data_IF_526343124467
#
_entry.id   IF_526343124467
#
_cell.length_a   1.000
_cell.length_b   1.000
_cell.length_c   1.000
_cell.angle_alpha   90.00
_cell.angle_beta   90.00
_cell.angle_gamma   90.00
#
_symmetry.space_group_name_H-M   'P 1'
#
loop_
_entity.id
_entity.type
_entity.pdbx_description
1 polymer ?
#
# COMPACT_ATOMS: atom_id res chain seq x y z
N UNK A 1 26.40 -1.52 1.03
CA UNK A 1 25.67 -0.76 1.99
C UNK A 1 24.31 -0.06 2.03
N UNK A 2 23.83 0.56 2.56
CA UNK A 2 22.59 1.39 3.00
C UNK A 2 22.54 2.30 3.36
N UNK A 3 21.21 3.18 2.59
CA UNK A 3 20.73 4.39 3.25
C UNK A 3 19.49 4.25 4.38
N UNK A 4 19.43 4.90 5.40
CA UNK A 4 18.29 5.19 5.93
C UNK A 4 17.60 6.06 5.73
N UNK A 5 16.12 6.05 4.88
CA UNK A 5 15.29 7.25 4.96
C UNK A 5 14.63 7.49 6.04
N UNK A 6 14.65 9.07 5.85
CA UNK A 6 13.84 9.96 6.96
C UNK A 6 12.57 9.81 6.93
N UNK A 7 11.95 9.44 5.93
CA UNK A 7 10.55 9.31 5.85
C UNK A 7 10.59 7.73 4.92
N UNK A 8 9.27 7.21 4.97
CA UNK A 8 9.01 5.87 4.37
C UNK A 8 8.59 6.37 2.96
N UNK A 9 8.70 5.45 1.63
CA UNK A 9 9.28 6.22 0.34
C UNK A 9 8.26 4.63 -0.59
N UNK A 10 7.56 4.90 -1.57
CA UNK A 10 7.10 3.59 -1.98
C UNK A 10 7.73 3.95 -2.75
N UNK A 11 7.87 2.13 -3.33
CA UNK A 11 8.96 1.91 -4.24
C UNK A 11 7.62 1.80 -5.63
N UNK A 12 8.63 2.65 -6.78
CA UNK A 12 7.98 3.06 -7.66
C UNK A 12 7.57 1.95 -8.89
N UNK A 13 7.95 0.97 -8.75
CA UNK A 13 8.13 -0.21 -9.48
C UNK A 13 6.36 -0.84 -8.44
N UNK A 14 6.24 -0.67 -7.04
CA UNK A 14 5.14 -1.46 -6.72
C UNK A 14 4.06 -0.51 -6.31
N UNK A 15 4.11 0.81 -6.95
CA UNK A 15 3.03 1.47 -5.79
C UNK A 15 1.64 1.20 -6.92
N UNK A 16 1.57 0.56 -8.25
CA UNK A 16 0.25 -0.30 -8.55
C UNK A 16 0.05 -1.26 -7.69
N UNK A 17 0.89 -2.20 -7.27
CA UNK A 17 0.63 -3.36 -6.37
C UNK A 17 -0.38 -2.81 -5.21
N UNK A 18 0.46 -1.77 -4.56
CA UNK A 18 0.34 -0.44 -3.04
C UNK A 18 -1.13 -0.58 -3.24
N UNK A 19 -1.72 -0.06 -4.44
CA UNK A 19 -2.63 0.37 -4.71
C UNK A 19 -3.96 -0.51 -4.66
N UNK A 20 -3.11 -1.43 -5.09
CA UNK A 20 -4.26 -2.93 -5.63
C UNK A 20 -4.86 -3.57 -4.37
N UNK A 21 -3.34 -3.57 -3.40
CA UNK A 21 -3.43 -3.86 -1.98
C UNK A 21 -4.59 -3.25 -0.90
N UNK A 22 -4.32 -1.78 -0.92
CA UNK A 22 -5.24 -1.22 -0.08
C UNK A 22 -6.95 -0.73 -0.97
N UNK A 23 -7.14 -1.34 -2.20
CA UNK A 23 -8.31 -1.50 -3.01
C UNK A 23 -8.71 -3.07 -2.13
N UNK A 24 -8.15 -3.80 -1.96
CA UNK A 24 -8.43 -5.21 -1.38
C UNK A 24 -8.56 -5.46 0.24
N UNK A 25 -7.91 -4.66 1.21
CA UNK A 25 -8.05 -4.54 2.36
C UNK A 25 -8.66 -3.54 2.91
N UNK A 26 -8.58 -3.79 4.00
CA UNK A 26 -10.11 -2.49 4.87
C UNK A 26 -8.47 -1.31 5.24
N UNK A 27 -8.76 -0.40 5.09
CA UNK A 27 -8.26 1.19 5.67
C UNK A 27 -7.66 0.85 7.11
N UNK A 28 -8.72 0.56 7.89
CA UNK A 28 -8.86 0.53 9.32
C UNK A 28 -8.16 -0.36 9.95
N UNK A 29 -8.92 -1.10 9.38
CA UNK A 29 -8.24 -2.76 10.29
C UNK A 29 -7.67 -3.50 9.80
N UNK A 30 -7.22 -3.32 8.73
CA UNK A 30 -6.00 -4.15 7.62
C UNK A 30 -6.65 -5.50 7.18
N UNK A 31 -7.99 -5.76 7.38
CA UNK A 31 -8.60 -6.68 7.35
C UNK A 31 -8.55 -7.13 5.64
N UNK A 32 -8.80 -8.19 4.55
CA UNK A 32 -9.93 -8.24 3.26
C UNK A 32 -11.47 -7.94 3.30
N UNK A 33 -11.47 -6.75 2.30
CA UNK A 33 -13.21 -6.40 2.87
C UNK A 33 -13.69 -7.33 2.27
N UNK A 34 -13.93 -8.67 2.28
CA UNK A 34 -15.01 -9.61 1.85
C UNK A 34 -14.51 -11.02 2.98
N UNK A 35 -15.33 -11.60 3.10
CA UNK A 35 -15.53 -13.09 3.62
C UNK A 35 -15.86 -14.50 2.73
N UNK A 36 -15.44 -15.16 3.54
CA UNK A 36 -16.17 -16.79 2.99
C UNK A 36 -17.19 -16.76 3.21
N UNK A 37 -18.00 -15.76 3.48
CA UNK A 37 -19.59 -16.00 3.12
C UNK A 37 -20.35 -15.17 1.56
N UNK A 38 -19.23 -14.56 1.18
CA UNK A 38 -19.63 -14.60 -0.55
C UNK A 38 -18.92 -15.99 -1.39
N UNK A 39 -19.34 -16.59 -2.02
CA UNK A 39 -19.04 -17.52 -2.67
C UNK A 39 -17.98 -17.39 -3.85
N UNK A 40 -18.52 -16.19 -4.63
CA UNK A 40 -17.34 -15.65 -5.51
C UNK A 40 -15.96 -15.52 -4.87
N UNK A 41 -16.09 -14.53 -3.61
CA UNK A 41 -14.84 -15.01 -3.03
C UNK A 41 -14.10 -15.96 -2.55
N UNK A 42 -14.92 -16.96 -2.18
CA UNK A 42 -14.63 -18.17 -1.71
C UNK A 42 -13.89 -19.23 -3.19
N UNK A 43 -14.41 -19.08 -3.96
CA UNK A 43 -13.72 -19.83 -5.01
C UNK A 43 -12.57 -18.67 -5.73
N UNK A 44 -12.39 -17.45 -5.48
CA UNK A 44 -11.37 -17.13 -5.67
C UNK A 44 -9.91 -17.37 -4.73
N UNK A 45 -10.11 -17.38 -3.36
CA UNK A 45 -9.61 -17.84 -2.79
C UNK A 45 -9.13 -19.34 -2.87
N UNK A 46 -9.96 -20.08 -3.52
CA UNK A 46 -9.34 -21.64 -3.70
C UNK A 46 -8.16 -21.54 -5.03
N UNK A 47 -8.03 -20.43 -5.78
CA UNK A 47 -7.50 -20.43 -7.10
C UNK A 47 -6.05 -20.77 -6.88
N UNK A 48 -5.55 -21.75 -7.43
CA UNK A 48 -3.95 -22.06 -6.88
C UNK A 48 -2.86 -21.38 -7.28
N UNK A 49 -3.05 -20.45 -8.34
CA UNK A 49 -2.44 -20.02 -9.16
C UNK A 49 -2.15 -18.39 -7.94
N UNK A 50 -1.10 -17.76 -7.17
CA UNK A 50 -1.23 -16.90 -6.50
C UNK A 50 -1.80 -15.71 -7.02
N UNK A 51 -0.70 -15.41 -8.45
CA UNK A 51 -1.14 -13.92 -9.29
C UNK A 51 -2.46 -13.97 -9.17
N UNK A 52 -3.56 -15.05 -10.09
CA UNK A 52 -4.58 -15.44 -10.48
C UNK A 52 -5.45 -15.31 -9.38
N UNK A 53 -5.28 -15.69 -8.23
CA UNK A 53 -5.73 -15.69 -6.51
C UNK A 53 -6.05 -14.18 -6.67
N UNK A 54 -4.91 -13.35 -6.61
CA UNK A 54 -4.71 -12.30 -6.02
C UNK A 54 -5.42 -11.14 -6.71
N UNK A 55 -5.54 -11.36 -8.09
CA UNK A 55 -6.22 -10.46 -9.24
C UNK A 55 -8.01 -11.04 -9.10
N UNK A 56 -8.40 -11.93 -8.72
CA UNK A 56 -9.65 -12.18 -8.63
C UNK A 56 -10.65 -11.55 -7.04
N UNK A 57 -9.41 -11.82 -6.25
CA UNK A 57 -9.76 -11.67 -4.94
C UNK A 57 -9.75 -9.97 -5.34
N UNK A 58 -8.90 -9.39 -5.60
CA UNK A 58 -8.97 -7.66 -5.86
C UNK A 58 -10.07 -6.91 -6.48
N UNK A 59 -10.27 -7.98 -7.65
CA UNK A 59 -11.66 -7.46 -8.44
C UNK A 59 -13.43 -8.00 -7.64
N UNK A 60 -12.94 -8.71 -6.79
CA UNK A 60 -14.51 -8.74 -5.97
C UNK A 60 -14.31 -7.18 -4.99
N UNK A 61 -12.83 -6.98 -4.15
CA UNK A 61 -13.02 -6.25 -2.97
C UNK A 61 -12.68 -4.74 -3.47
N UNK A 62 -12.26 -4.61 -4.99
CA UNK A 62 -12.10 -3.05 -5.62
C UNK A 62 -13.81 -2.58 -5.22
N UNK A 63 -14.82 -3.26 -5.53
CA UNK A 63 -16.13 -2.48 -5.94
C UNK A 63 -16.82 -2.33 -4.59
N UNK A 64 -16.00 -2.72 -3.27
CA UNK A 64 -16.96 -2.49 -1.83
C UNK A 64 -16.63 -1.01 -1.23
N UNK A 65 -17.01 -0.54 -0.52
CA UNK A 65 -17.01 0.88 -0.23
C UNK A 65 -17.09 0.81 1.58
N UNK A 66 -17.43 -0.39 1.65
CA UNK A 66 -17.45 -0.48 3.16
C UNK A 66 -16.35 -1.61 3.09
N UNK A 67 -15.95 -1.94 4.71
CA UNK A 67 -15.49 -3.13 5.18
C UNK A 67 -16.84 -4.31 5.94
N UNK A 68 -16.70 -5.56 5.55
CA UNK A 68 -17.78 -6.54 5.78
C UNK A 68 -17.72 -6.30 7.56
N UNK A 69 -18.91 -6.25 7.86
CA UNK A 69 -19.18 -6.84 9.69
C UNK A 69 -20.28 -7.45 10.00
N UNK A 70 -19.84 -8.30 10.76
CA UNK A 70 -21.18 -9.50 11.33
C UNK A 70 -22.03 -8.69 11.94
N UNK A 71 -22.02 -7.05 12.00
CA UNK A 71 -23.34 -6.33 12.45
C UNK A 71 -24.43 -6.24 11.39
N UNK A 72 -23.76 -5.76 10.16
CA UNK A 72 -24.66 -5.46 8.95
C UNK A 72 -24.95 -5.80 8.38
N UNK A 73 -25.16 -8.15 8.66
CA UNK A 73 -25.83 -8.46 8.42
C UNK A 73 -27.64 -8.72 8.31
N UNK A 74 -28.04 -8.01 9.34
CA UNK A 74 -29.17 -8.21 9.83
C UNK A 74 -30.51 -7.51 8.99
N UNK A 75 -30.14 -7.06 7.82
CA UNK A 75 -31.15 -6.12 7.06
C UNK A 75 -30.97 -6.49 5.34
N UNK A 76 -30.38 -7.68 5.01
CA UNK A 76 -30.45 -7.62 3.54
C UNK A 76 -30.06 -8.81 2.84
N UNK A 77 -29.99 -9.82 3.95
CA UNK A 77 -30.00 -11.23 3.35
C UNK A 77 -30.73 -12.22 4.05
N UNK A 78 -32.51 -12.22 3.89
CA UNK A 78 -33.36 -13.23 3.79
C UNK A 78 -32.65 -14.54 2.84
N UNK A 79 -31.57 -14.63 2.69
CA UNK A 79 -31.91 -16.02 1.39
C UNK A 79 -31.77 -17.34 2.20
N UNK A 80 -33.53 -18.36 1.85
CA UNK A 80 -33.67 -19.39 2.82
C UNK A 80 -32.84 -20.47 2.40
N UNK A 81 -32.29 -20.24 1.39
CA UNK A 81 -31.01 -21.61 1.00
C UNK A 81 -30.01 -22.04 1.30
N UNK A 82 -29.61 -21.05 2.36
CA UNK A 82 -28.30 -21.06 2.64
C UNK A 82 -27.85 -22.13 3.96
N UNK A 83 -28.09 -23.24 3.74
CA UNK A 83 -27.79 -24.40 4.58
C UNK A 83 -26.30 -24.25 5.38
N UNK A 84 -25.77 -23.31 4.97
CA UNK A 84 -24.44 -23.43 6.14
C UNK A 84 -23.65 -22.22 7.05
N UNK A 85 -23.43 -22.85 7.98
CA UNK A 85 -23.42 -21.87 9.11
C UNK A 85 -22.21 -21.04 8.86
N UNK A 86 -22.74 -19.57 9.42
CA UNK A 86 -21.79 -18.05 8.55
C UNK A 86 -20.73 -18.20 9.44
N UNK A 87 -19.86 -17.57 9.04
CA UNK A 87 -18.26 -17.13 9.89
C UNK A 87 -18.42 -16.10 9.95
N UNK A 88 -18.17 -15.60 11.21
CA UNK A 88 -17.99 -14.18 11.60
C UNK A 88 -16.88 -14.04 11.43
N UNK A 89 -16.68 -12.61 10.53
CA UNK A 89 -15.55 -11.37 9.19
C UNK A 89 -14.57 -11.33 10.40
N UNK A 90 -15.45 -10.72 11.45
CA UNK A 90 -14.86 -9.69 12.50
C UNK A 90 -13.99 -8.13 12.28
N UNK A 91 -14.98 -7.94 10.52
CA UNK A 91 -14.79 -6.26 10.35
C UNK A 91 -14.95 -5.52 10.74
N UNK A 92 -14.92 -3.76 10.67
CA UNK A 92 -15.24 -2.71 11.59
C UNK A 92 -15.71 -2.13 11.07
N UNK A 93 -16.89 -2.35 9.80
CA UNK A 93 -17.86 -1.62 9.14
C UNK A 93 -17.90 -0.45 9.16
N UNK A 94 -16.06 0.42 8.79
CA UNK A 94 -15.76 1.61 8.30
C UNK A 94 -15.90 1.53 6.76
N UNK A 95 -16.09 2.95 6.31
CA UNK A 95 -16.33 3.00 4.89
C UNK A 95 -15.19 3.31 4.57
N UNK A 96 -14.89 2.90 3.05
CA UNK A 96 -13.57 2.38 2.31
C UNK A 96 -13.44 3.93 1.10
N UNK A 97 -12.02 4.15 1.23
CA UNK A 97 -11.80 4.80 0.28
C UNK A 97 -12.02 4.43 -1.38
N UNK A 98 -11.82 5.08 -2.53
CA UNK A 98 -11.34 4.75 -3.87
C UNK A 98 -10.50 5.33 -3.69
N UNK A 99 -9.40 4.48 -4.24
CA UNK A 99 -7.88 4.98 -4.14
C UNK A 99 -7.70 5.32 -5.65
N UNK A 100 -7.09 6.03 -6.05
CA UNK A 100 -6.27 6.68 -7.32
C UNK A 100 -5.00 7.03 -7.48
N UNK A 101 -4.21 7.00 -8.30
CA UNK A 101 -2.91 7.32 -8.19
C UNK A 101 -2.70 8.46 -9.33
N UNK A 102 -1.67 9.59 -8.40
CA UNK A 102 -1.81 10.52 -9.53
C UNK A 102 -0.28 11.03 -8.98
N UNK A 103 0.14 10.98 -10.51
CA UNK A 103 1.92 10.72 -10.44
C UNK A 103 2.55 9.82 -9.34
N UNK A 104 3.10 10.28 -8.43
CA UNK A 104 3.76 9.28 -7.41
C UNK A 104 3.03 9.31 -6.02
N UNK A 105 1.80 10.42 -6.26
CA UNK A 105 0.84 10.27 -5.26
C UNK A 105 -0.18 8.92 -5.45
N UNK A 106 -0.80 8.97 -3.87
CA UNK A 106 -1.97 8.01 -3.40
C UNK A 106 -2.93 9.07 -2.85
N UNK A 107 -4.23 8.92 -3.52
CA UNK A 107 -5.25 9.28 -2.71
C UNK A 107 -6.14 8.89 -2.58
N UNK A 108 -6.57 8.95 -1.37
CA UNK A 108 -8.28 8.10 -1.22
C UNK A 108 -9.05 9.08 -1.29
N UNK A 109 -10.38 8.88 -1.70
CA UNK A 109 -11.92 8.99 -1.69
C UNK A 109 -12.94 8.68 -0.95
N UNK A 110 -13.27 9.51 -0.28
CA UNK A 110 -14.60 9.08 0.45
C UNK A 110 -15.76 9.49 0.18
N UNK A 111 -16.79 8.73 -0.48
CA UNK A 111 -17.97 8.93 -0.52
C UNK A 111 -19.17 9.50 0.11
N UNK A 112 -19.50 10.83 0.61
CA UNK A 112 -20.45 10.66 1.03
C UNK A 112 -21.74 9.94 1.05
N UNK A 113 -22.52 10.34 2.43
CA UNK A 113 -23.77 8.90 2.49
C UNK A 113 -24.59 9.53 1.26
N UNK A 114 -25.41 8.69 1.03
CA UNK A 114 -27.35 9.12 0.50
C UNK A 114 -28.07 9.74 1.50
N UNK A 115 -27.62 9.35 2.23
CA UNK A 115 -28.93 9.60 3.41
C UNK A 115 -28.05 10.80 4.50
N UNK A 116 -27.23 11.31 4.16
CA UNK A 116 -26.87 12.28 4.74
C UNK A 116 -27.73 13.61 4.05
N UNK A 117 -28.75 14.10 5.41
CA UNK A 117 -29.55 15.23 4.93
C UNK A 117 -28.48 16.80 4.81
N UNK A 118 -27.20 16.79 4.52
CA UNK A 118 -26.14 17.72 3.90
C UNK A 118 -26.49 18.52 2.44
N UNK A 119 -27.04 19.48 2.39
CA UNK A 119 -27.38 19.95 0.98
C UNK A 119 -25.78 20.80 0.59
N UNK A 120 -25.67 19.16 -0.52
CA UNK A 120 -24.64 18.83 -1.47
C UNK A 120 -23.75 18.54 -0.59
N UNK A 121 -23.71 17.19 -0.14
CA UNK A 121 -22.23 16.76 0.34
C UNK A 121 -20.85 16.52 -0.82
N UNK A 122 -19.99 16.65 0.06
CA UNK A 122 -18.81 16.48 -0.68
C UNK A 122 -17.98 15.70 -0.58
N UNK A 123 -17.13 14.88 -1.45
CA UNK A 123 -16.30 13.96 -1.48
C UNK A 123 -15.04 14.52 -0.51
N UNK A 124 -14.77 13.57 0.47
CA UNK A 124 -13.34 13.86 1.02
C UNK A 124 -12.62 13.25 0.42
N UNK A 125 -11.54 13.62 -0.03
CA UNK A 125 -9.93 13.97 -0.93
C UNK A 125 -8.88 13.87 0.22
N UNK A 126 -8.14 12.60 0.50
CA UNK A 126 -7.02 12.69 1.24
C UNK A 126 -5.87 12.15 1.02
N UNK A 127 -4.96 12.73 0.87
CA UNK A 127 -3.41 11.89 0.42
C UNK A 127 -3.08 10.51 1.33
N UNK A 128 -2.90 9.80 0.68
CA UNK A 128 -2.24 8.85 1.79
C UNK A 128 -0.72 8.95 1.77
N UNK A 129 0.01 9.04 2.29
CA UNK A 129 1.12 8.94 3.09
C UNK A 129 1.85 7.24 2.98
N UNK A 130 2.97 7.38 2.40
CA UNK A 130 3.59 6.09 2.72
C UNK A 130 3.62 5.14 3.94
N UNK A 131 4.23 6.62 4.99
CA UNK A 131 4.08 5.96 6.53
C UNK A 131 2.73 5.27 6.88
N UNK A 132 1.98 6.08 6.59
CA UNK A 132 0.48 5.50 7.06
C UNK A 132 -0.08 4.17 6.20
N UNK A 133 0.06 4.01 5.55
CA UNK A 133 0.27 3.06 4.61
C UNK A 133 0.93 2.15 4.91
N UNK A 134 2.22 1.96 5.63
CA UNK A 134 3.42 0.98 6.03
C UNK A 134 3.01 0.52 7.27
N UNK A 135 2.50 1.28 8.06
CA UNK A 135 1.95 1.08 9.42
C UNK A 135 0.64 -0.03 9.29
N UNK A 136 0.04 0.26 7.97
CA UNK A 136 -1.46 -0.51 7.71
C UNK A 136 -0.94 -1.60 7.14
N UNK A 137 -0.20 -2.40 6.62
CA UNK A 137 0.30 -2.98 5.59
C UNK A 137 1.19 -3.97 7.13
N UNK A 138 1.96 -3.36 7.68
CA UNK A 138 2.00 -4.53 9.23
C UNK A 138 1.07 -4.63 10.05
N UNK A 139 -0.26 -4.27 9.79
CA UNK A 139 -1.39 -4.81 10.56
C UNK A 139 -2.08 -5.89 9.94
N UNK A 140 -1.80 -6.62 8.32
CA UNK A 140 -2.22 -7.26 7.54
C UNK A 140 -1.58 -8.38 8.40
N UNK A 141 -2.42 -9.66 8.93
CA UNK A 141 -2.45 -10.93 9.26
C UNK A 141 -1.68 -12.17 8.25
N UNK A 142 -1.01 -12.96 8.56
CA UNK A 142 -0.20 -13.35 7.57
C UNK A 142 -1.24 -14.52 6.81
N UNK A 143 -1.95 -14.62 7.60
CA UNK A 143 -3.57 -15.46 6.74
C UNK A 143 -4.05 -14.69 5.71
N UNK A 144 -4.40 -13.47 5.93
CA UNK A 144 -4.73 -12.76 5.15
C UNK A 144 -4.09 -12.58 4.24
N UNK A 145 -2.56 -12.82 3.85
CA UNK A 145 -1.72 -12.12 3.39
C UNK A 145 -2.00 -13.41 2.20
N UNK A 146 -1.98 -14.39 2.90
CA UNK A 146 -1.91 -15.94 2.30
C UNK A 146 -2.95 -15.94 1.11
N UNK A 147 -4.27 -15.60 2.12
CA UNK A 147 -5.81 -15.55 1.36
C UNK A 147 -6.53 -15.00 0.04
N UNK A 148 -5.30 -13.68 0.14
CA UNK A 148 -5.13 -12.65 -1.10
C UNK A 148 -4.68 -13.04 -1.74
N UNK A 149 -3.45 -14.07 -1.63
CA UNK A 149 -2.55 -14.72 -3.11
C UNK A 149 -0.92 -13.99 -2.88
N UNK A 150 -0.92 -13.31 -1.41
CA UNK A 150 0.91 -12.91 -1.77
C UNK A 150 1.45 -14.59 -1.11
N UNK A 151 2.16 -13.96 -0.67
CA UNK A 151 3.69 -14.23 0.28
C UNK A 151 4.26 -13.81 1.66
N UNK A 152 4.13 -14.58 2.76
CA UNK A 152 4.30 -14.03 3.98
C UNK A 152 6.36 -14.36 4.08
N UNK A 153 6.82 -15.21 3.10
CA UNK A 153 8.16 -14.96 3.77
C UNK A 153 9.09 -14.40 2.82
N UNK A 154 8.56 -14.31 1.28
CA UNK A 154 8.93 -13.55 0.46
C UNK A 154 8.42 -12.12 -0.14
N UNK A 155 7.16 -11.70 -0.38
CA UNK A 155 6.52 -10.97 -0.76
C UNK A 155 5.21 -10.36 0.26
N UNK A 156 6.40 -9.96 1.56
CA UNK A 156 4.91 -9.27 2.23
C UNK A 156 4.65 -7.93 1.62
N UNK A 157 3.32 -7.08 2.08
CA UNK A 157 2.84 -6.21 1.43
C UNK A 157 3.84 -4.96 2.15
N UNK A 158 4.26 -4.75 3.23
CA UNK A 158 5.02 -3.38 3.78
C UNK A 158 6.29 -3.29 3.02
N UNK A 159 6.82 -4.27 2.52
CA UNK A 159 8.18 -4.50 1.90
C UNK A 159 8.08 -3.55 0.08
N UNK A 160 7.37 -3.15 -0.07
CA UNK A 160 6.56 -2.00 -1.52
C UNK A 160 7.07 -1.19 -0.54
N UNK A 161 7.45 -0.59 0.54
CA UNK A 161 7.38 0.59 0.62
C UNK A 161 9.20 0.50 1.38
N UNK A 162 9.81 1.64 1.00
CA UNK A 162 11.32 1.43 1.63
C UNK A 162 11.70 2.19 2.92
N UNK A 163 11.88 1.81 3.58
CA UNK A 163 12.47 2.88 4.81
C UNK A 163 14.03 2.49 4.95
N UNK A 164 14.52 1.81 3.90
CA UNK A 164 15.67 1.43 3.98
C UNK A 164 15.73 1.29 1.95
N UNK A 165 17.32 2.23 1.86
CA UNK A 165 17.65 2.22 0.48
C UNK A 165 18.86 1.32 0.25
N UNK A 166 18.93 0.11 -0.47
CA UNK A 166 20.17 -0.56 -0.65
C UNK A 166 20.80 0.32 -1.70
N UNK A 167 22.61 0.50 -1.16
CA UNK A 167 23.35 1.18 -1.77
C UNK A 167 24.00 0.18 -2.90
N UNK A 168 24.05 -0.15 -4.10
CA UNK A 168 25.10 -1.02 -4.74
C UNK A 168 26.41 -0.83 -4.83
N UNK A 169 27.43 -2.00 -4.64
CA UNK A 169 28.78 -1.84 -4.67
C UNK A 169 29.59 -1.19 -5.57
N UNK A 170 30.94 -0.71 -5.88
CA UNK A 170 31.59 0.59 -6.64
C UNK A 170 31.54 -0.39 -8.24
N UNK A 171 31.00 -1.95 -8.30
CA UNK A 171 31.05 -2.62 -9.80
C UNK A 171 30.17 -2.54 -10.26
N UNK A 172 29.08 -2.25 -9.59
CA UNK A 172 28.21 -1.86 -10.10
C UNK A 172 27.52 -0.50 -10.53
N UNK A 173 28.60 0.43 -10.06
CA UNK A 173 28.43 2.03 -10.15
C UNK A 173 29.95 2.41 -10.34
N UNK A 174 30.21 1.75 -11.67
CA UNK A 174 32.32 2.23 -12.18
C UNK A 174 32.44 3.68 -12.72
N UNK A 175 34.03 3.95 -11.62
CA UNK A 175 34.09 5.31 -11.98
C UNK A 175 34.83 5.11 -12.88
N UNK A 176 35.00 6.12 -14.00
CA UNK A 176 35.83 6.27 -15.21
C UNK A 176 37.06 7.36 -14.91
N UNK A 177 37.91 7.21 -14.54
CA UNK A 177 39.22 8.04 -15.08
C UNK A 177 39.81 8.41 -16.35
N UNK A 178 39.69 9.89 -17.05
CA UNK A 178 39.48 10.13 -17.83
C UNK A 178 40.67 10.07 -18.72
N UNK A 179 42.08 10.13 -18.01
CA UNK A 179 43.73 9.58 -18.51
C UNK A 179 44.04 8.11 -18.23
N UNK A 180 43.39 7.29 -18.19
CA UNK A 180 43.63 5.99 -17.68
C UNK A 180 44.70 5.93 -16.60
N UNK A 181 45.63 6.51 -16.19
CA UNK A 181 46.06 7.09 -15.31
C UNK A 181 45.76 7.02 -13.55
N UNK A 182 44.94 6.93 -13.23
CA UNK A 182 44.00 7.11 -11.96
C UNK A 182 44.62 8.03 -11.38
N UNK A 183 45.21 8.92 -11.79
CA UNK A 183 45.98 10.45 -11.05
C UNK A 183 45.38 11.75 -11.56
N UNK A 184 44.41 10.94 -12.42
CA UNK A 184 43.37 12.49 -13.67
C UNK A 184 42.15 12.75 -12.43
N UNK A 185 41.43 13.41 -13.14
CA UNK A 185 40.13 13.70 -12.96
C UNK A 185 39.27 12.58 -12.98
N UNK A 186 38.27 12.39 -12.02
CA UNK A 186 37.72 11.08 -12.37
C UNK A 186 35.89 11.44 -12.40
N UNK A 187 35.75 10.50 -13.47
CA UNK A 187 33.58 11.10 -13.93
C UNK A 187 33.02 9.54 -12.92
N UNK A 188 33.00 10.08 -11.99
CA UNK A 188 31.83 9.00 -11.33
C UNK A 188 30.19 8.82 -11.77
N UNK A 189 30.28 7.01 -11.92
CA UNK A 189 28.61 7.22 -12.91
C UNK A 189 27.46 7.75 -11.93
N UNK A 190 26.30 7.77 -12.97
CA UNK A 190 25.33 8.72 -12.38
C UNK A 190 24.52 7.88 -11.34
N UNK A 191 24.59 6.82 -11.36
CA UNK A 191 23.84 6.06 -10.32
C UNK A 191 24.52 6.75 -8.24
N UNK A 192 25.40 6.70 -9.09
CA UNK A 192 26.99 7.70 -7.81
C UNK A 192 26.18 8.86 -7.68
N UNK A 193 25.93 9.69 -8.45
CA UNK A 193 25.47 11.29 -8.78
C UNK A 193 24.28 11.60 -8.02
N UNK A 194 22.99 10.42 -8.59
CA UNK A 194 22.09 10.50 -8.10
C UNK A 194 21.78 9.88 -6.13
N UNK A 195 22.30 8.80 -6.05
CA UNK A 195 22.44 8.53 -4.63
C UNK A 195 23.03 9.97 -4.00
N UNK A 196 23.95 10.83 -4.68
CA UNK A 196 24.45 11.82 -3.89
C UNK A 196 23.09 13.12 -3.55
N UNK A 197 22.61 12.96 -4.61
CA UNK A 197 21.01 13.80 -4.09
C UNK A 197 19.83 13.21 -3.16
N UNK A 198 19.92 12.00 -3.45
CA UNK A 198 18.79 11.37 -2.24
C UNK A 198 19.57 11.20 -0.88
N UNK A 199 21.01 11.26 -0.84
CA UNK A 199 21.34 11.68 0.40
C UNK A 199 21.01 12.99 0.88
N UNK A 200 21.42 14.24 0.05
CA UNK A 200 21.09 15.43 0.29
C UNK A 200 19.62 16.11 0.64
N UNK A 201 18.76 15.41 0.03
CA UNK A 201 17.42 15.77 -0.17
C UNK A 201 16.71 14.76 1.25
N UNK A 202 17.05 13.69 1.65
CA UNK A 202 17.09 12.90 2.96
C UNK A 202 17.34 13.36 3.97
N UNK A 203 18.53 14.02 4.72
CA UNK A 203 19.14 15.11 5.11
C UNK A 203 18.12 16.33 5.23
N UNK A 204 18.08 17.00 4.36
CA UNK A 204 17.21 17.84 4.43
C UNK A 204 15.47 17.91 5.14
N UNK A 205 14.64 16.50 4.76
CA UNK A 205 13.56 16.37 5.72
C UNK A 205 14.23 16.12 6.68
N UNK A 206 14.99 14.91 7.43
CA UNK A 206 15.59 14.93 8.87
C UNK A 206 15.93 16.06 9.39
N UNK A 207 16.67 16.99 8.86
CA UNK A 207 16.69 18.23 9.69
C UNK A 207 15.05 18.85 9.67
N UNK A 208 14.36 19.29 8.73
CA UNK A 208 13.03 19.98 8.80
C UNK A 208 12.26 19.35 10.31
N UNK A 209 12.28 17.63 9.88
CA UNK A 209 11.48 17.41 11.02
C UNK A 209 12.12 17.34 12.36
N UNK A 210 13.33 18.00 12.86
CA UNK A 210 14.01 17.99 13.79
C UNK A 210 13.84 19.73 14.38
N UNK A 211 13.73 20.64 13.48
CA UNK A 211 13.78 20.99 13.84
C UNK A 211 12.22 21.91 13.86
N UNK A 212 11.26 20.82 13.86
CA UNK A 212 9.62 21.21 13.90
C UNK A 212 9.14 21.72 13.13
N UNK A 213 9.60 22.16 11.14
CA UNK A 213 9.06 22.68 10.37
C UNK A 213 7.17 22.65 10.46
N UNK A 214 6.89 23.27 9.59
CA UNK A 214 5.31 23.07 9.28
C UNK A 214 4.83 21.48 8.25
N UNK A 215 4.22 20.74 9.20
CA UNK A 215 3.96 19.87 8.06
C UNK A 215 3.71 20.02 6.96
N UNK A 216 3.40 21.42 6.18
CA UNK A 216 3.13 21.07 5.11
C UNK A 216 4.51 21.80 3.75
N UNK A 217 5.09 22.37 4.61
CA UNK A 217 6.48 22.49 4.46
C UNK A 217 7.51 20.93 4.09
N UNK A 218 7.48 19.91 4.71
CA UNK A 218 8.19 18.59 4.84
C UNK A 218 7.89 18.00 3.28
#
# INVERSE_FOLDING_TARGET
GHIELATPVFHVGFINKIKKVLETICYNCGKIKLDENNDAFRKACSIRDPKTRFNAVWRLCKAKNICDSDLNEDENNNDPDNSRPKVPHGGCGNRQPQVRKEGLKLYGTWKPDKESQEENPQPEKKRMHPGEILSLFKHISDEEIRKMGLNEDYARPEWMILTVLPVPPPPVRPSISVDGTGQGMRGEDDLTYKLGDIIRANANVRQAETNGSPQHIV
#
